data_IF_679121250592
#
_entry.id   IF_679121250592
#
_cell.length_a   1.000
_cell.length_b   1.000
_cell.length_c   1.000
_cell.angle_alpha   90.00
_cell.angle_beta   90.00
_cell.angle_gamma   90.00
#
_symmetry.space_group_name_H-M   'P 1'
#
loop_
_entity.id
_entity.type
_entity.pdbx_description
1 polymer ?
#
# COMPACT_ATOMS: atom_id res chain seq x y z
N UNK A 1 20.00 7.16 -6.64
CA UNK A 1 18.98 6.74 -7.25
C UNK A 1 17.62 7.41 -6.68
N UNK A 2 16.58 7.27 -7.54
CA UNK A 2 15.20 8.20 -6.90
C UNK A 2 14.26 7.38 -7.65
N UNK A 3 13.16 7.55 -6.40
CA UNK A 3 12.10 6.40 -7.17
C UNK A 3 10.63 7.30 -6.55
N UNK A 4 9.87 7.14 -7.30
CA UNK A 4 8.65 8.31 -7.24
C UNK A 4 7.32 6.96 -7.17
N UNK A 5 6.42 7.33 -6.61
CA UNK A 5 5.32 6.40 -6.68
C UNK A 5 3.50 7.58 -6.97
N UNK A 6 2.62 6.77 -7.29
CA UNK A 6 1.51 7.78 -7.61
C UNK A 6 0.62 6.73 -7.00
N UNK A 7 0.10 7.73 -5.70
CA UNK A 7 -1.52 7.26 -5.14
C UNK A 7 -2.64 7.66 -6.11
N UNK A 8 -3.31 6.20 -6.30
CA UNK A 8 -4.82 6.80 -6.90
C UNK A 8 -5.57 6.50 -6.03
N UNK A 9 -6.47 7.57 -5.86
CA UNK A 9 -7.57 7.49 -5.11
C UNK A 9 -8.91 8.04 -5.83
N UNK A 10 -9.95 7.24 -4.92
CA UNK A 10 -11.40 7.53 -6.25
C UNK A 10 -12.25 8.37 -5.21
N UNK A 11 -13.45 9.04 -5.83
CA UNK A 11 -14.32 9.69 -5.93
C UNK A 11 -14.42 10.10 -4.05
N UNK A 12 -14.69 9.07 -3.25
CA UNK A 12 -15.05 9.12 -2.27
C UNK A 12 -13.58 9.15 -1.38
N UNK A 13 -12.34 9.42 -1.97
CA UNK A 13 -11.44 10.01 -1.18
C UNK A 13 -10.85 8.67 -0.82
N UNK A 14 -10.76 7.31 -0.62
CA UNK A 14 -10.28 6.48 -0.89
C UNK A 14 -8.86 6.15 -1.65
N UNK A 15 -8.19 5.50 -0.71
CA UNK A 15 -6.67 5.16 -1.68
C UNK A 15 -7.22 3.48 -2.25
N UNK A 16 -7.25 3.84 -3.71
CA UNK A 16 -7.09 2.92 -4.31
C UNK A 16 -5.76 1.65 -4.38
N UNK A 17 -4.81 2.11 -4.84
CA UNK A 17 -3.53 1.90 -5.20
C UNK A 17 -2.56 3.04 -5.56
N UNK A 18 -1.57 2.10 -5.37
CA UNK A 18 -0.38 3.04 -5.47
C UNK A 18 0.41 2.28 -6.54
N UNK A 19 0.88 2.92 -7.40
CA UNK A 19 1.65 2.56 -8.51
C UNK A 19 2.96 3.42 -8.85
N UNK A 20 4.24 2.63 -8.91
CA UNK A 20 5.09 3.22 -9.17
C UNK A 20 6.16 2.27 -9.90
N UNK A 21 7.62 2.73 -10.20
CA UNK A 21 8.85 2.40 -11.03
C UNK A 21 9.59 2.18 -9.37
N UNK A 22 10.05 0.71 -8.87
CA UNK A 22 11.16 0.05 -7.90
C UNK A 22 12.03 -0.77 -8.16
N UNK A 23 13.19 -0.13 -7.73
CA UNK A 23 13.95 -1.05 -7.64
C UNK A 23 13.64 -2.50 -7.12
N UNK A 24 13.92 -3.24 -7.94
CA UNK A 24 13.88 -4.93 -7.58
C UNK A 24 15.07 -5.59 -7.37
N UNK A 25 15.16 -6.16 -6.53
CA UNK A 25 16.88 -7.06 -6.34
C UNK A 25 16.11 -8.38 -6.70
N UNK A 26 17.47 -8.81 -7.82
CA UNK A 26 17.16 -10.54 -8.63
C UNK A 26 18.88 -10.63 -8.28
N UNK A 27 19.18 -11.83 -7.47
CA UNK A 27 20.50 -12.24 -7.73
C UNK A 27 21.52 -11.31 -7.40
N UNK A 28 21.46 -10.85 -6.68
CA UNK A 28 22.63 -9.18 -6.55
C UNK A 28 22.36 -8.37 -7.48
N UNK A 29 21.62 -8.07 -8.50
CA UNK A 29 21.34 -7.10 -9.78
C UNK A 29 20.00 -6.49 -9.26
N UNK A 30 20.13 -5.23 -9.14
CA UNK A 30 18.69 -4.23 -8.87
C UNK A 30 18.19 -4.07 -10.35
N UNK A 31 17.09 -3.81 -10.87
CA UNK A 31 16.37 -3.43 -12.32
C UNK A 31 15.23 -2.83 -11.23
N UNK A 32 14.75 -1.37 -12.02
CA UNK A 32 13.49 -0.70 -11.95
C UNK A 32 12.16 -1.58 -12.99
N UNK A 33 11.72 -1.73 -11.85
CA UNK A 33 10.40 -2.30 -12.67
C UNK A 33 8.97 -1.90 -12.13
N UNK A 34 7.93 -2.01 -12.97
CA UNK A 34 6.51 -1.58 -12.99
C UNK A 34 6.30 -2.15 -11.59
N UNK A 35 5.57 -1.95 -10.27
CA UNK A 35 5.07 -2.33 -8.88
C UNK A 35 3.89 -1.55 -8.55
N UNK A 36 2.90 -2.07 -8.42
CA UNK A 36 1.14 -1.90 -7.88
C UNK A 36 0.84 -2.81 -6.68
N UNK A 37 0.83 -1.53 -5.70
CA UNK A 37 0.19 -2.04 -4.16
C UNK A 37 -1.14 -1.66 -4.67
N UNK A 38 -2.27 -3.12 -4.46
CA UNK A 38 -3.53 -2.70 -4.95
C UNK A 38 -4.19 -2.74 -3.88
N UNK A 39 -5.39 -1.88 -3.00
CA UNK A 39 -5.85 -1.85 -1.66
C UNK A 39 -7.08 -2.40 -2.06
N UNK A 40 -8.01 -3.09 -0.98
CA UNK A 40 -9.01 -4.30 -1.14
C UNK A 40 -9.69 -3.86 -0.16
N UNK A 41 -11.07 -4.63 0.12
CA UNK A 41 -11.55 -4.46 1.46
C UNK A 41 -11.63 -3.38 2.59
N UNK A 42 -13.01 -2.71 2.69
CA UNK A 42 -12.23 -1.31 3.37
C UNK A 42 -13.06 -1.53 4.60
N UNK A 43 -12.97 -0.67 6.06
CA UNK A 43 -13.17 -0.52 6.93
C UNK A 43 -12.77 0.74 7.49
N UNK A 44 -14.37 1.02 8.75
CA UNK A 44 -14.16 2.27 9.37
C UNK A 44 -13.54 1.91 10.36
N UNK A 45 -13.02 3.28 10.38
CA UNK A 45 -12.29 3.58 12.21
C UNK A 45 -12.74 4.83 12.49
N UNK A 46 -12.79 5.25 13.50
CA UNK A 46 -13.60 6.72 13.81
C UNK A 46 -13.56 7.50 12.69
N UNK A 47 -14.66 6.91 11.87
CA UNK A 47 -14.92 7.85 10.75
C UNK A 47 -14.04 7.85 9.34
N UNK A 48 -12.75 7.28 9.40
CA UNK A 48 -11.65 7.04 8.35
C UNK A 48 -11.89 5.76 8.28
N UNK A 49 -11.76 5.90 6.85
CA UNK A 49 -12.23 4.37 6.04
C UNK A 49 -10.72 4.07 5.24
N UNK A 50 -10.35 2.73 5.83
CA UNK A 50 -9.06 2.40 5.82
C UNK A 50 -9.14 0.99 4.82
N UNK A 51 -8.54 1.01 3.90
CA UNK A 51 -8.11 0.03 3.54
C UNK A 51 -7.51 -1.57 4.65
N UNK A 52 -7.88 -2.87 4.63
CA UNK A 52 -7.40 -3.38 5.46
C UNK A 52 -7.58 -4.75 4.69
N UNK A 53 -7.53 -5.03 3.47
CA UNK A 53 -6.02 -6.35 2.55
C UNK A 53 -5.44 -5.50 1.90
N UNK A 54 -4.59 -5.55 1.04
CA UNK A 54 -3.61 -4.81 0.44
C UNK A 54 -3.05 -6.15 -0.52
N UNK A 55 -2.71 -6.30 -1.67
CA UNK A 55 -1.75 -7.20 -2.77
C UNK A 55 -0.91 -6.25 -2.90
N UNK A 56 0.70 -7.07 -3.19
CA UNK A 56 1.76 -6.21 -4.00
C UNK A 56 2.45 -6.94 -4.78
N UNK A 57 2.42 -6.24 -6.25
CA UNK A 57 2.55 -7.47 -7.36
C UNK A 57 3.81 -6.34 -8.54
N UNK A 58 4.74 -7.02 -8.81
CA UNK A 58 5.65 -6.76 -9.51
C UNK A 58 5.59 -7.24 -10.89
N UNK A 59 5.30 -6.32 -12.40
CA UNK A 59 4.91 -6.51 -13.48
C UNK A 59 6.09 -6.53 -14.24
N UNK A 60 7.07 -7.38 -13.90
CA UNK A 60 8.57 -7.40 -15.38
C UNK A 60 7.59 -7.97 -16.29
N UNK A 61 8.41 -7.79 -17.52
CA UNK A 61 8.25 -8.35 -18.88
C UNK A 61 8.16 -9.93 -18.92
N UNK A 62 8.24 -10.89 -17.88
CA UNK A 62 7.88 -12.18 -17.64
C UNK A 62 6.54 -12.38 -17.09
N UNK A 63 5.52 -11.53 -16.90
CA UNK A 63 4.45 -11.26 -16.49
C UNK A 63 3.94 -11.28 -14.79
N UNK A 64 3.42 -10.76 -14.12
CA UNK A 64 2.80 -10.52 -12.80
C UNK A 64 2.93 -11.72 -11.72
N UNK A 65 4.04 -10.83 -10.85
CA UNK A 65 4.45 -11.52 -9.60
C UNK A 65 3.97 -11.27 -8.62
N UNK A 66 2.93 -11.55 -7.90
CA UNK A 66 2.48 -10.91 -6.57
C UNK A 66 3.42 -11.84 -5.42
N UNK A 67 4.05 -10.69 -4.97
CA UNK A 67 4.85 -10.97 -3.74
C UNK A 67 4.59 -10.74 -2.57
N UNK A 68 3.29 -10.04 -2.21
CA UNK A 68 2.73 -10.25 -0.71
C UNK A 68 1.91 -9.75 -0.68
N UNK A 69 0.39 -10.57 0.15
CA UNK A 69 -0.39 -10.22 0.86
C UNK A 69 -0.46 -9.75 1.77
N UNK A 70 -1.50 -9.28 2.23
CA UNK A 70 -1.34 -8.81 3.48
C UNK A 70 -2.97 -8.42 4.12
N UNK A 71 -3.40 -8.80 5.31
CA UNK A 71 -4.45 -8.55 5.68
C UNK A 71 -4.23 -7.62 7.62
N UNK A 72 -5.31 -6.45 7.48
CA UNK A 72 -4.59 -5.96 9.22
C UNK A 72 -5.74 -6.23 9.68
N UNK A 73 -5.18 -6.83 11.07
CA UNK A 73 -6.43 -7.29 12.13
C UNK A 73 -6.53 -6.17 13.23
N UNK A 74 -5.75 -5.22 13.03
CA UNK A 74 -5.98 -4.22 14.25
C UNK A 74 -5.50 -2.90 13.50
N UNK A 75 -5.43 -1.90 14.30
CA UNK A 75 -5.29 -0.51 13.93
C UNK A 75 -5.33 0.30 15.34
N UNK A 76 -4.09 0.63 15.30
CA UNK A 76 -3.95 1.36 16.89
C UNK A 76 -3.68 2.81 15.88
N UNK A 77 -4.12 3.77 16.48
CA UNK A 77 -3.25 5.10 16.28
C UNK A 77 -3.62 6.26 17.33
N UNK A 78 -3.14 7.02 17.21
CA UNK A 78 -2.56 8.19 18.52
C UNK A 78 -2.02 7.78 19.67
N UNK A 79 -1.17 6.50 19.57
CA UNK A 79 -0.48 6.25 21.11
C UNK A 79 0.66 7.37 21.31
N UNK A 80 0.21 8.76 21.24
CA UNK A 80 1.00 9.64 22.06
C UNK A 80 -0.12 10.44 23.19
N UNK A 81 0.15 9.66 24.35
CA UNK A 81 -0.53 9.70 25.87
C UNK A 81 -0.84 11.13 25.81
N UNK A 82 -2.34 11.35 26.26
CA UNK A 82 -3.10 12.19 26.32
C UNK A 82 -3.60 13.05 25.74
N UNK A 83 -4.92 12.80 25.61
CA UNK A 83 -6.17 14.14 25.61
C UNK A 83 -6.97 13.22 26.98
N UNK A 84 -7.47 13.83 28.02
CA UNK A 84 -8.44 14.00 28.65
C UNK A 84 -9.24 14.39 27.97
N UNK A 85 -10.62 14.66 27.85
CA UNK A 85 -11.68 15.14 27.72
C UNK A 85 -12.65 15.00 28.66
N UNK A 86 -13.01 15.44 29.34
CA UNK A 86 -14.57 15.45 30.12
C UNK A 86 -15.57 15.18 29.57
#
# INVERSE_FOLDING_TARGET
MAASGVPHVNEQGQLTRLTAQRYREERGHYRLEPWTAQSNEYQEVEGMRIPTKSEVTWHPASGDFTWFRFKITEIEYDQSGRVTRL
#
